data_IF_501826408538
#
_entry.id   IF_501826408538
#
_cell.length_a   1.000
_cell.length_b   1.000
_cell.length_c   1.000
_cell.angle_alpha   90.00
_cell.angle_beta   90.00
_cell.angle_gamma   90.00
#
_symmetry.space_group_name_H-M   'P 1'
#
loop_
_entity.id
_entity.type
_entity.pdbx_description
1 polymer ?
#
# COMPACT_ATOMS: atom_id res chain seq x y z
N UNK A 1 -1.39 29.81 1.47
CA UNK A 1 -0.11 28.58 1.81
C UNK A 1 -0.50 27.20 0.66
N UNK A 2 0.81 26.58 0.54
CA UNK A 2 0.74 25.30 -0.23
C UNK A 2 0.09 24.35 1.12
N UNK A 3 -0.87 23.15 0.87
CA UNK A 3 -1.29 22.03 1.61
C UNK A 3 -0.14 21.78 0.97
N UNK A 4 0.73 20.33 1.82
CA UNK A 4 1.35 19.42 1.71
C UNK A 4 1.17 18.22 1.81
N UNK A 5 0.76 16.89 0.77
CA UNK A 5 0.56 15.63 1.49
C UNK A 5 1.34 14.06 1.45
N UNK A 6 0.99 13.75 2.06
CA UNK A 6 2.26 12.67 1.97
C UNK A 6 1.68 11.58 2.21
N UNK A 7 1.50 10.63 1.10
CA UNK A 7 1.11 9.24 1.09
C UNK A 7 1.81 8.13 1.62
N UNK A 8 1.74 7.33 2.99
CA UNK A 8 2.28 6.17 3.12
C UNK A 8 1.56 4.99 2.42
N UNK A 9 1.85 3.60 2.34
CA UNK A 9 1.08 2.48 1.80
C UNK A 9 -0.13 2.21 2.31
N UNK A 10 -0.92 2.92 3.42
CA UNK A 10 -2.06 3.31 3.75
C UNK A 10 -3.19 4.48 4.06
N UNK A 11 -1.78 5.17 4.43
CA UNK A 11 -2.16 6.83 4.79
C UNK A 11 -2.04 7.90 4.19
N UNK A 12 -2.73 8.56 3.81
CA UNK A 12 -2.23 10.32 3.23
C UNK A 12 -1.74 11.38 4.96
N UNK A 13 -0.42 11.73 4.84
CA UNK A 13 -0.63 12.82 6.19
C UNK A 13 -0.73 14.18 5.36
N UNK A 14 -1.98 14.91 5.88
CA UNK A 14 -1.26 16.25 5.62
C UNK A 14 -0.54 17.43 6.90
N UNK A 15 0.48 17.91 6.25
CA UNK A 15 1.32 18.78 7.26
C UNK A 15 0.64 20.32 7.14
N UNK A 16 -0.18 20.93 7.99
CA UNK A 16 0.48 22.59 7.59
C UNK A 16 1.12 22.98 8.57
N UNK A 17 1.41 24.20 8.45
CA UNK A 17 2.43 25.73 8.77
C UNK A 17 2.44 25.86 10.77
N UNK A 18 1.13 25.38 11.48
CA UNK A 18 1.08 25.02 12.83
C UNK A 18 1.80 23.83 13.29
N UNK A 19 2.33 23.11 12.82
CA UNK A 19 3.19 21.61 13.07
C UNK A 19 1.80 20.75 13.53
N UNK A 20 0.66 20.74 13.05
CA UNK A 20 -0.36 19.93 12.84
C UNK A 20 -0.35 18.51 11.85
N UNK A 21 0.42 17.03 12.66
CA UNK A 21 0.48 16.39 11.22
C UNK A 21 -1.21 16.02 11.58
N UNK A 22 -2.04 15.56 10.53
CA UNK A 22 -2.99 14.91 10.14
C UNK A 22 -3.25 14.04 8.80
N UNK A 23 -4.24 13.12 9.53
CA UNK A 23 -3.91 11.74 8.28
C UNK A 23 -5.18 12.54 8.07
N UNK A 24 -5.67 12.40 6.85
CA UNK A 24 -6.96 13.11 5.94
C UNK A 24 -7.99 12.03 5.09
N UNK A 25 -6.85 11.02 5.13
CA UNK A 25 -7.78 9.59 4.23
C UNK A 25 -6.76 8.34 4.29
N UNK A 26 -7.75 7.56 3.97
CA UNK A 26 -6.75 6.13 3.90
C UNK A 26 -7.33 5.12 2.91
N UNK A 27 -6.38 4.36 2.57
CA UNK A 27 -6.82 3.67 1.78
C UNK A 27 -5.98 2.11 1.59
N UNK A 28 -6.71 0.85 0.94
CA UNK A 28 -5.79 -0.34 0.82
C UNK A 28 -6.62 -1.08 0.05
N UNK A 29 -5.67 -2.05 -0.24
CA UNK A 29 -6.38 -3.11 -1.85
C UNK A 29 -5.50 -4.59 -1.29
N UNK A 30 -6.70 -5.21 -1.22
CA UNK A 30 -6.24 -6.72 -1.43
C UNK A 30 -6.67 -7.73 -2.70
N UNK A 31 -5.70 -8.62 -2.59
CA UNK A 31 -6.26 -9.24 -3.76
C UNK A 31 -7.17 -9.66 -3.77
N UNK A 32 -7.92 -11.01 -4.91
CA UNK A 32 -9.25 -11.18 -4.39
C UNK A 32 -8.93 -12.95 -4.07
N UNK A 33 -7.81 -13.24 -4.24
CA UNK A 33 -7.48 -14.42 -4.29
C UNK A 33 -6.85 -15.36 -2.51
N UNK A 34 -7.98 -15.78 -2.21
CA UNK A 34 -8.07 -16.25 -0.59
C UNK A 34 -7.40 -17.67 -0.92
N UNK A 35 -6.71 -17.51 1.24
CA UNK A 35 -5.97 -18.72 0.72
C UNK A 35 -6.37 -18.97 2.13
N UNK A 36 -6.95 -20.10 2.96
CA UNK A 36 -7.49 -20.40 4.32
C UNK A 36 -6.31 -21.21 4.55
N UNK A 37 -6.22 -21.83 5.82
CA UNK A 37 -5.29 -22.35 6.32
C UNK A 37 -5.55 -23.53 6.06
N UNK A 38 -6.25 -24.00 5.45
CA UNK A 38 -6.88 -25.55 4.96
C UNK A 38 -5.99 -25.56 3.58
N UNK A 39 -5.77 -24.72 2.76
CA UNK A 39 -5.24 -24.91 1.81
C UNK A 39 -3.35 -24.26 1.85
N UNK A 40 -3.36 -24.08 3.17
CA UNK A 40 -1.73 -24.03 3.32
C UNK A 40 -1.36 -25.25 4.07
N UNK A 41 -2.41 -26.21 4.80
CA UNK A 41 -1.96 -27.14 5.43
C UNK A 41 -1.36 -28.48 3.91
N UNK A 42 -2.38 -28.21 2.60
CA UNK A 42 -1.93 -29.28 1.59
C UNK A 42 -0.41 -29.12 0.95
N UNK A 43 0.85 -27.81 1.04
CA UNK A 43 1.58 -27.29 0.80
C UNK A 43 2.98 -26.96 1.93
N UNK A 44 2.57 -27.03 3.15
CA UNK A 44 3.19 -26.93 4.24
C UNK A 44 2.80 -27.71 5.15
N UNK A 45 3.40 -28.47 6.06
CA UNK A 45 3.32 -28.92 7.37
C UNK A 45 2.68 -28.56 8.57
N UNK A 46 1.22 -27.93 8.76
CA UNK A 46 1.19 -26.94 9.52
C UNK A 46 -0.68 -27.41 9.56
N UNK A 47 -1.46 -27.03 10.32
CA UNK A 47 -3.03 -26.83 10.45
C UNK A 47 -3.39 -25.40 10.97
N UNK A 48 -5.05 -25.82 10.76
CA UNK A 48 -5.46 -24.49 11.50
C UNK A 48 -5.51 -24.18 13.01
N UNK A 49 -5.59 -25.19 13.39
CA UNK A 49 -5.38 -24.88 15.22
C UNK A 49 -4.16 -24.21 15.33
N UNK A 50 -3.53 -24.89 14.89
CA UNK A 50 -1.45 -24.68 15.50
C UNK A 50 -1.91 -22.72 14.65
N UNK A 51 -2.35 -22.26 13.48
CA UNK A 51 -1.88 -21.30 12.73
C UNK A 51 -2.65 -20.31 13.62
N UNK A 52 -4.09 -20.56 13.77
CA UNK A 52 -5.03 -20.02 14.34
C UNK A 52 -4.64 -19.65 15.80
N UNK A 53 -4.07 -20.88 16.98
CA UNK A 53 -3.61 -20.38 18.20
C UNK A 53 -2.88 -19.41 18.24
N UNK A 54 -1.73 -19.22 17.30
CA UNK A 54 -0.34 -18.41 17.14
C UNK A 54 -0.65 -17.16 16.58
N UNK A 55 -1.43 -16.76 15.68
CA UNK A 55 -1.51 -15.92 14.96
C UNK A 55 -2.68 -14.95 14.94
N UNK A 56 -4.02 -15.77 15.28
CA UNK A 56 -5.28 -15.74 14.80
C UNK A 56 -5.70 -15.76 13.25
N UNK A 57 -4.96 -15.65 12.79
CA UNK A 57 -5.15 -15.56 10.85
C UNK A 57 -5.86 -16.83 10.61
N UNK A 58 -6.50 -16.81 10.22
CA UNK A 58 -7.87 -17.57 9.49
C UNK A 58 -7.46 -17.87 7.68
N UNK A 59 -7.41 -16.33 7.10
CA UNK A 59 -7.27 -16.33 5.60
C UNK A 59 -6.44 -15.52 5.59
N UNK A 60 -5.67 -15.22 4.29
CA UNK A 60 -4.99 -14.65 4.00
C UNK A 60 -5.67 -14.33 2.30
N UNK A 61 -4.75 -13.07 1.81
CA UNK A 61 -4.99 -12.35 0.38
C UNK A 61 -3.49 -12.63 -0.44
N UNK A 62 -3.88 -13.86 -1.58
CA UNK A 62 -2.23 -13.90 -2.40
C UNK A 62 -2.64 -13.35 -3.64
N UNK A 63 -1.64 -12.55 -3.97
CA UNK A 63 -1.41 -11.76 -5.27
C UNK A 63 -1.43 -12.75 -6.54
N UNK A 64 -2.13 -12.89 -7.40
CA UNK A 64 -2.49 -13.83 -8.82
C UNK A 64 -1.35 -13.84 -9.86
N UNK A 65 -0.24 -13.38 -9.30
CA UNK A 65 1.18 -13.19 -10.13
C UNK A 65 1.93 -12.10 -10.67
N UNK A 66 2.70 -11.88 -11.39
CA UNK A 66 3.10 -10.83 -11.33
C UNK A 66 2.74 -9.44 -11.93
N UNK A 67 1.74 -9.77 -12.90
CA UNK A 67 0.86 -8.29 -12.79
C UNK A 67 -0.05 -7.86 -12.11
N UNK A 68 0.00 -8.25 -10.42
CA UNK A 68 -0.49 -8.19 -9.12
C UNK A 68 0.78 -7.86 -8.10
N UNK A 69 1.78 -7.22 -8.73
CA UNK A 69 2.58 -7.20 -7.69
C UNK A 69 2.93 -6.16 -6.51
N UNK A 70 3.98 -5.95 -5.70
CA UNK A 70 3.47 -4.77 -4.35
C UNK A 70 3.54 -3.23 -5.20
N UNK A 71 4.15 -2.68 -6.37
CA UNK A 71 3.47 -2.11 -6.96
C UNK A 71 2.59 -0.97 -7.44
N UNK A 72 1.55 -2.42 -8.16
CA UNK A 72 -0.01 -2.74 -8.32
C UNK A 72 -0.43 -2.38 -6.65
N UNK A 73 -0.19 -2.88 -6.30
CA UNK A 73 -1.37 -3.10 -5.23
C UNK A 73 -0.95 -2.00 -4.15
N UNK A 74 0.52 -1.20 -4.16
CA UNK A 74 0.79 0.20 -3.62
C UNK A 74 -0.18 1.31 -4.43
N UNK A 75 -0.35 1.29 -5.50
CA UNK A 75 -0.80 2.04 -6.71
C UNK A 75 -2.80 1.96 -6.55
N UNK A 76 -3.18 0.55 -6.35
CA UNK A 76 -4.49 0.98 -6.11
C UNK A 76 -4.81 1.24 -4.47
N UNK A 77 -3.92 1.22 -4.06
CA UNK A 77 -4.30 1.76 -2.15
C UNK A 77 -4.52 3.07 -2.30
N UNK A 78 -2.97 3.66 -2.63
CA UNK A 78 -3.15 5.28 -2.93
C UNK A 78 -4.04 5.85 -3.76
N UNK A 79 -4.38 4.99 -4.81
CA UNK A 79 -5.77 6.24 -5.51
C UNK A 79 -6.99 5.58 -4.70
N UNK A 80 -7.36 5.11 -4.11
CA UNK A 80 -7.96 4.57 -2.93
C UNK A 80 -7.80 5.24 -1.47
N UNK A 81 -6.71 5.90 -1.19
CA UNK A 81 -6.46 6.66 -0.18
C UNK A 81 -6.51 8.07 -0.44
N UNK A 82 -5.94 8.70 -1.74
CA UNK A 82 -6.72 10.09 -2.15
C UNK A 82 -8.06 10.28 -2.30
N UNK A 83 -9.28 9.03 -3.35
CA UNK A 83 -10.03 9.39 -3.36
C UNK A 83 -10.75 9.70 -2.06
N UNK A 84 -10.74 8.86 -0.53
CA UNK A 84 -11.10 9.17 0.34
C UNK A 84 -10.32 10.81 0.99
N UNK A 85 -9.27 10.74 0.79
CA UNK A 85 -8.87 12.23 1.05
C UNK A 85 -9.37 13.43 0.69
N UNK A 86 -9.92 13.07 -0.79
CA UNK A 86 -10.14 14.11 -1.61
C UNK A 86 -9.28 14.61 -2.55
N UNK A 87 -8.34 14.55 -2.66
CA UNK A 87 -7.13 14.65 -3.01
C UNK A 87 -6.95 14.65 -4.46
N UNK A 88 -6.19 15.48 -5.23
CA UNK A 88 -5.48 14.55 -6.93
C UNK A 88 -4.10 15.05 -6.60
N UNK A 89 -3.55 13.94 -7.44
CA UNK A 89 -2.02 13.67 -8.01
C UNK A 89 -1.23 15.11 -7.70
N UNK A 90 -1.70 15.95 -8.64
CA UNK A 90 -0.78 16.79 -8.10
C UNK A 90 -0.40 17.55 -7.12
N UNK A 91 -1.94 17.57 -5.74
CA UNK A 91 -1.62 18.26 -4.35
C UNK A 91 -0.78 17.39 -3.55
N UNK A 92 -0.24 16.12 -3.83
CA UNK A 92 0.84 15.35 -3.44
C UNK A 92 1.95 15.90 -3.50
N UNK A 93 2.85 15.93 -2.59
CA UNK A 93 4.71 16.75 -2.74
C UNK A 93 5.73 15.44 -2.61
N UNK A 94 5.22 14.78 -1.54
CA UNK A 94 5.73 13.52 -0.99
C UNK A 94 5.31 11.93 -1.02
N UNK A 95 5.87 11.11 -1.95
CA UNK A 95 5.49 9.73 -1.69
C UNK A 95 7.03 8.62 -0.98
N UNK A 96 6.12 7.94 -0.14
CA UNK A 96 7.02 6.71 0.80
C UNK A 96 6.43 5.90 0.94
N UNK A 97 7.37 4.63 0.06
CA UNK A 97 6.56 3.40 0.33
C UNK A 97 7.55 2.74 0.99
N UNK A 98 7.11 2.22 1.79
CA UNK A 98 7.92 1.19 2.53
C UNK A 98 7.45 -0.63 2.31
N UNK A 99 8.62 -1.26 1.85
CA UNK A 99 8.38 -2.30 0.98
C UNK A 99 9.84 -3.47 1.75
N UNK A 100 9.46 -4.18 1.87
CA UNK A 100 10.73 -5.11 1.78
C UNK A 100 10.79 -6.30 0.97
N UNK A 101 9.75 -6.32 -0.60
CA UNK A 101 9.25 -7.09 -1.28
C UNK A 101 9.18 -6.18 -2.83
N UNK A 102 9.93 -5.40 -3.17
CA UNK A 102 10.07 -4.40 -4.63
C UNK A 102 10.07 -5.22 -5.54
N UNK A 103 8.84 -5.06 -6.22
CA UNK A 103 9.12 -6.39 -7.88
C UNK A 103 10.43 -5.87 -8.10
N UNK A 104 10.63 -4.53 -8.17
CA UNK A 104 12.00 -4.33 -9.28
C UNK A 104 13.02 -3.04 -8.03
N UNK A 105 14.11 -3.35 -8.42
CA UNK A 105 15.51 -2.25 -7.66
C UNK A 105 15.58 -1.11 -8.29
N UNK A 106 15.42 -0.92 -9.06
CA UNK A 106 15.32 -0.02 -10.16
C UNK A 106 14.59 0.23 -11.79
N UNK A 107 13.74 1.17 -11.95
CA UNK A 107 12.80 2.19 -10.68
C UNK A 107 12.13 1.62 -9.27
N UNK A 108 12.40 2.42 -8.16
CA UNK A 108 12.35 1.69 -6.79
C UNK A 108 10.42 1.95 -7.15
N UNK A 109 9.88 1.20 -6.22
CA UNK A 109 8.44 1.02 -5.96
C UNK A 109 7.70 2.94 -6.15
N UNK A 110 8.17 3.14 -5.19
CA UNK A 110 7.73 4.68 -4.81
C UNK A 110 7.49 5.98 -6.02
N UNK A 111 8.71 5.62 -7.05
CA UNK A 111 9.00 6.07 -8.48
C UNK A 111 8.18 5.62 -9.21
N UNK A 112 8.03 3.96 -8.95
CA UNK A 112 6.99 3.89 -10.08
C UNK A 112 5.31 3.79 -9.64
N UNK A 113 4.78 3.91 -8.33
CA UNK A 113 3.71 4.48 -8.14
C UNK A 113 3.12 5.94 -8.37
N UNK A 114 4.61 6.61 -8.23
CA UNK A 114 4.47 8.53 -8.36
C UNK A 114 3.79 8.39 -10.16
N UNK A 115 4.49 7.35 -10.96
CA UNK A 115 4.33 7.44 -12.17
C UNK A 115 2.80 7.25 -12.27
N UNK A 116 2.27 6.17 -12.27
CA UNK A 116 1.23 5.26 -11.90
C UNK A 116 0.10 5.99 -11.71
N UNK A 117 0.00 6.93 -10.31
CA UNK A 117 -0.88 8.06 -10.02
C UNK A 117 -0.75 9.45 -10.86
N UNK A 118 -0.20 9.50 -11.27
CA UNK A 118 0.70 10.69 -12.29
C UNK A 118 0.91 12.48 -10.97
N UNK A 119 1.51 11.52 -10.03
CA UNK A 119 2.05 12.66 -9.05
C UNK A 119 3.38 13.39 -9.72
N UNK A 120 3.62 14.18 -10.72
CA UNK A 120 4.66 14.10 -11.04
C UNK A 120 5.73 15.30 -10.80
N UNK A 121 4.44 15.83 -9.54
CA UNK A 121 5.31 17.02 -8.96
C UNK A 121 6.08 15.84 -7.16
N UNK A 122 5.57 15.56 -7.35
CA UNK A 122 5.82 14.70 -5.97
C UNK A 122 7.57 14.46 -5.58
N UNK A 123 7.69 14.07 -4.24
CA UNK A 123 9.29 13.20 -4.02
C UNK A 123 8.89 11.83 -3.86
N UNK A 124 9.37 11.16 -4.67
CA UNK A 124 9.41 9.56 -4.18
C UNK A 124 10.57 9.17 -3.26
N UNK A 125 10.03 8.34 -2.48
CA UNK A 125 11.15 7.90 -1.26
C UNK A 125 11.05 6.22 -0.68
N UNK A 126 12.40 5.89 -0.69
CA UNK A 126 11.57 4.05 -0.20
C UNK A 126 12.07 4.42 1.40
#
# INVERSE_FOLDING_TARGET
>A
GRRRYYVYKYVLIFWRIDMAIKIIGTGSYLPENVADNHFLSTIVDTNDEWISQRTGIKERRLSSGSKEGTTYMATQAAKNAMEDAGVTAEEIDLIIVATASADTYVPNTSCQVQGEIGAIRATALI
#
